data_IF_953553283531
#
_entry.id   IF_953553283531
#
_cell.length_a   1.000
_cell.length_b   1.000
_cell.length_c   1.000
_cell.angle_alpha   90.00
_cell.angle_beta   90.00
_cell.angle_gamma   90.00
#
_symmetry.space_group_name_H-M   'P 1'
#
loop_
_entity.id
_entity.type
_entity.pdbx_description
1 polymer ?
#
# COMPACT_ATOMS: atom_id res chain seq x y z
N UNK A 1 35.40 35.39 -0.93
CA UNK A 1 36.78 35.16 0.09
C UNK A 1 37.48 35.92 0.59
N UNK A 2 37.68 35.87 2.55
CA UNK A 2 38.30 36.76 3.36
C UNK A 2 39.92 36.71 3.26
N UNK A 3 40.40 37.69 3.36
CA UNK A 3 42.05 37.71 3.96
C UNK A 3 42.02 38.22 5.16
N UNK A 4 42.66 37.33 6.23
CA UNK A 4 43.31 38.25 7.18
C UNK A 4 43.86 37.53 7.43
N UNK A 5 45.16 39.21 7.82
CA UNK A 5 46.53 38.97 8.08
C UNK A 5 46.67 40.38 8.60
N UNK A 6 47.40 40.71 9.64
CA UNK A 6 47.74 42.19 10.27
C UNK A 6 48.85 42.93 9.38
N UNK A 7 49.77 42.22 9.24
CA UNK A 7 50.33 42.99 8.11
C UNK A 7 49.82 43.95 7.02
N UNK A 8 49.31 44.90 6.97
CA UNK A 8 48.59 45.74 5.45
C UNK A 8 49.40 45.39 4.08
N UNK A 9 51.02 44.92 4.33
CA UNK A 9 52.02 44.87 2.92
C UNK A 9 51.19 43.15 2.49
N UNK A 10 51.21 42.67 3.23
CA UNK A 10 51.40 40.93 2.96
C UNK A 10 49.48 40.75 2.53
N UNK A 11 48.53 41.36 3.16
CA UNK A 11 47.11 41.21 2.91
C UNK A 11 46.75 42.00 1.27
N UNK A 12 47.86 43.16 1.01
CA UNK A 12 47.78 43.74 -0.29
C UNK A 12 48.19 42.89 -1.49
N UNK A 13 49.40 42.17 -1.13
CA UNK A 13 50.15 41.51 -1.89
C UNK A 13 49.49 40.09 -2.46
N UNK A 14 48.41 39.40 -0.99
CA UNK A 14 47.41 38.65 -1.67
C UNK A 14 46.44 38.92 -2.22
N UNK A 15 46.09 39.89 -1.92
CA UNK A 15 44.60 40.44 -2.16
C UNK A 15 44.69 40.71 -3.77
N UNK A 16 45.75 41.33 -4.27
CA UNK A 16 46.18 41.44 -5.41
C UNK A 16 46.45 40.18 -6.23
N UNK A 17 46.62 39.35 -5.94
CA UNK A 17 46.96 38.12 -6.42
C UNK A 17 46.24 37.70 -6.69
N UNK A 18 45.22 36.59 -5.57
CA UNK A 18 43.78 36.43 -5.59
C UNK A 18 42.70 37.07 -6.35
N UNK A 19 42.54 38.70 -6.66
CA UNK A 19 41.83 39.33 -7.57
C UNK A 19 42.22 38.86 -9.17
N UNK A 20 43.99 39.19 -9.38
CA UNK A 20 44.17 38.45 -10.91
C UNK A 20 43.30 36.81 -11.03
N UNK A 21 43.30 36.13 -9.86
CA UNK A 21 43.04 34.74 -9.99
C UNK A 21 41.04 34.64 -10.38
N UNK A 22 40.62 35.74 -10.72
CA UNK A 22 39.32 36.03 -10.47
C UNK A 22 38.77 35.96 -9.32
N UNK A 23 39.20 35.50 -7.87
CA UNK A 23 38.37 36.27 -6.64
C UNK A 23 37.86 37.21 -6.13
N UNK A 24 36.60 37.14 -5.60
CA UNK A 24 36.15 38.64 -5.11
C UNK A 24 36.70 38.78 -3.71
N UNK A 25 37.70 39.30 -3.32
CA UNK A 25 38.47 39.71 -1.99
C UNK A 25 38.02 40.41 -1.14
N UNK A 26 37.47 40.01 0.19
CA UNK A 26 37.40 41.33 1.40
C UNK A 26 38.65 40.89 2.24
N UNK A 27 39.31 42.04 3.02
CA UNK A 27 40.19 42.20 3.77
C UNK A 27 39.99 42.46 5.22
N UNK A 28 40.67 42.05 6.33
CA UNK A 28 40.53 41.92 7.67
C UNK A 28 41.88 42.19 7.90
N UNK A 29 42.00 43.65 9.15
CA UNK A 29 43.33 43.61 9.71
C UNK A 29 43.57 42.60 10.75
N UNK A 30 42.56 42.57 11.68
CA UNK A 30 42.66 41.80 12.60
C UNK A 30 41.70 40.31 12.38
N UNK A 31 41.34 38.96 13.71
CA UNK A 31 40.99 38.53 13.86
C UNK A 31 39.32 38.93 14.49
N UNK A 32 39.17 39.63 15.10
CA UNK A 32 37.93 40.49 15.54
C UNK A 32 37.29 40.92 14.37
N UNK A 33 37.55 41.77 13.70
CA UNK A 33 37.30 42.70 12.12
C UNK A 33 36.58 41.30 11.63
N UNK A 34 37.78 40.50 11.08
CA UNK A 34 37.44 38.95 10.25
C UNK A 34 36.22 38.31 10.70
N UNK A 35 36.20 38.13 12.06
CA UNK A 35 34.81 37.77 12.74
C UNK A 35 33.38 38.75 12.37
N UNK A 36 33.65 40.26 12.74
CA UNK A 36 32.61 40.54 12.47
C UNK A 36 32.46 40.56 11.22
N UNK A 37 32.96 40.62 10.05
CA UNK A 37 32.68 40.43 8.73
C UNK A 37 32.52 38.80 8.12
N UNK A 38 32.51 38.06 9.44
CA UNK A 38 31.74 36.49 9.22
C UNK A 38 30.54 36.46 9.69
N UNK A 39 30.18 37.20 10.23
CA UNK A 39 28.72 37.39 11.24
C UNK A 39 28.09 38.32 9.95
N UNK A 40 28.31 39.50 9.22
CA UNK A 40 27.15 39.93 8.10
C UNK A 40 27.47 39.15 7.00
N UNK A 41 28.55 38.63 6.41
CA UNK A 41 28.42 38.04 5.33
C UNK A 41 28.89 36.90 5.66
N UNK A 42 28.94 35.53 4.54
CA UNK A 42 29.40 34.26 4.40
C UNK A 42 30.29 34.52 3.49
N UNK A 43 31.44 33.80 3.84
CA UNK A 43 32.61 33.62 2.38
C UNK A 43 32.77 31.98 2.71
N UNK A 44 32.85 32.21 1.66
CA UNK A 44 33.13 29.83 1.24
C UNK A 44 34.64 29.83 1.50
N UNK A 45 35.79 30.55 1.65
CA UNK A 45 36.74 30.58 1.49
C UNK A 45 37.81 31.75 2.45
N UNK A 46 38.32 31.13 3.76
CA UNK A 46 39.24 32.32 4.79
C UNK A 46 40.50 31.63 4.46
N UNK A 47 41.52 32.69 4.45
CA UNK A 47 42.74 32.62 4.37
C UNK A 47 43.29 33.69 5.45
N UNK A 48 43.62 33.38 6.57
CA UNK A 48 44.20 33.97 7.34
C UNK A 48 45.48 33.33 8.47
N UNK A 49 46.28 34.70 8.72
CA UNK A 49 47.28 34.75 9.23
C UNK A 49 47.13 33.69 10.95
N UNK A 50 48.12 33.18 11.42
CA UNK A 50 48.41 32.16 12.72
C UNK A 50 48.59 33.11 13.89
N UNK A 51 49.50 33.84 13.37
CA UNK A 51 49.47 34.99 14.56
C UNK A 51 49.61 36.57 14.42
N UNK A 52 48.26 36.57 15.14
CA UNK A 52 48.04 38.20 14.76
C UNK A 52 47.65 38.75 16.50
N UNK A 53 48.14 40.09 16.26
CA UNK A 53 47.94 40.47 17.69
C UNK A 53 46.16 40.84 17.94
N UNK A 54 46.11 40.72 19.35
CA UNK A 54 44.47 40.00 19.42
C UNK A 54 44.43 38.76 19.45
N UNK A 55 43.04 38.08 18.51
CA UNK A 55 42.87 37.18 18.14
C UNK A 55 43.62 36.94 16.93
N UNK A 56 44.01 35.32 17.35
CA UNK A 56 44.64 34.48 16.86
C UNK A 56 44.03 34.02 15.72
N UNK A 57 45.08 33.60 14.13
CA UNK A 57 44.11 32.53 13.23
C UNK A 57 43.58 31.49 13.85
N UNK A 58 44.06 30.48 14.71
CA UNK A 58 43.51 29.57 15.46
C UNK A 58 42.52 29.83 16.25
N UNK A 59 41.74 31.16 17.04
CA UNK A 59 41.04 31.56 17.88
C UNK A 59 40.19 31.91 17.15
N UNK A 60 40.32 32.42 15.99
CA UNK A 60 39.41 32.93 14.72
C UNK A 60 38.52 31.86 13.91
N UNK A 61 39.71 30.68 13.46
CA UNK A 61 39.27 29.18 13.04
C UNK A 61 37.98 28.72 13.84
N UNK A 62 38.18 28.80 15.19
CA UNK A 62 37.20 27.98 15.89
C UNK A 62 35.80 28.56 16.20
N UNK A 63 36.04 30.50 16.28
CA UNK A 63 34.85 30.79 16.38
C UNK A 63 34.00 31.48 14.69
N UNK A 64 34.51 31.24 13.78
CA UNK A 64 34.18 30.91 12.51
C UNK A 64 33.71 29.72 12.85
N UNK A 65 33.58 28.62 13.22
CA UNK A 65 33.26 27.27 13.16
C UNK A 65 32.11 27.24 13.85
N UNK A 66 31.87 28.38 15.36
CA UNK A 66 30.62 28.03 15.73
C UNK A 66 29.84 28.90 15.56
N UNK A 67 29.85 29.85 14.50
CA UNK A 67 29.08 30.75 13.40
C UNK A 67 28.15 30.06 13.35
N UNK A 68 26.70 30.70 13.45
CA UNK A 68 25.20 29.52 12.64
C UNK A 68 25.40 29.79 10.96
N UNK A 69 25.78 28.82 10.46
CA UNK A 69 25.71 29.59 8.67
C UNK A 69 24.83 27.67 8.16
N UNK A 70 24.49 28.38 6.95
CA UNK A 70 24.08 27.33 6.06
C UNK A 70 24.99 26.65 4.92
N UNK A 71 25.97 27.13 5.01
CA UNK A 71 27.15 26.32 3.88
C UNK A 71 28.49 26.18 4.91
N UNK A 72 29.64 25.22 3.86
CA UNK A 72 30.62 25.27 4.41
C UNK A 72 31.74 26.52 3.87
N UNK A 73 32.16 26.67 4.78
CA UNK A 73 33.53 27.70 4.75
C UNK A 73 35.06 26.91 4.70
N UNK A 74 35.90 27.08 3.67
CA UNK A 74 36.93 26.44 3.62
C UNK A 74 38.14 27.27 4.50
N UNK A 75 38.93 27.36 5.33
CA UNK A 75 39.20 27.89 6.60
C UNK A 75 41.12 27.14 5.93
N UNK A 76 41.75 28.12 5.65
CA UNK A 76 43.56 27.70 5.65
C UNK A 76 44.38 28.75 6.19
N UNK A 77 45.08 28.05 7.14
CA UNK A 77 46.29 29.18 7.94
C UNK A 77 47.12 29.40 7.46
N UNK A 78 47.69 30.63 7.29
CA UNK A 78 49.22 30.51 6.78
C UNK A 78 49.86 31.00 8.17
N UNK A 79 51.37 30.11 8.38
CA UNK A 79 52.38 29.85 9.44
C UNK A 79 53.41 30.00 8.63
N UNK A 80 54.43 31.02 9.98
CA UNK A 80 55.85 30.70 9.57
C UNK A 80 56.35 29.77 10.46
N UNK A 81 55.58 28.53 11.21
CA UNK A 81 56.19 27.96 11.70
C UNK A 81 55.99 26.76 11.33
N UNK A 82 57.24 25.93 10.85
CA UNK A 82 57.25 24.85 10.07
C UNK A 82 57.34 23.58 11.27
N UNK A 83 57.09 23.75 12.45
CA UNK A 83 56.90 22.70 13.59
C UNK A 83 55.21 21.50 13.40
N UNK A 84 55.68 20.27 13.23
CA UNK A 84 54.68 19.21 13.00
C UNK A 84 53.25 19.26 14.11
N UNK A 85 53.92 19.81 15.29
CA UNK A 85 52.68 19.45 16.36
C UNK A 85 51.80 20.68 16.20
N UNK A 86 52.36 21.95 15.64
CA UNK A 86 51.60 22.92 15.65
C UNK A 86 50.86 23.05 14.37
N UNK A 87 51.13 22.33 13.42
CA UNK A 87 50.00 21.89 11.92
C UNK A 87 49.23 21.24 13.06
N UNK A 88 49.40 20.41 13.40
CA UNK A 88 48.15 19.12 13.82
C UNK A 88 47.26 19.69 14.85
N UNK A 89 48.04 20.61 15.82
CA UNK A 89 46.74 21.03 16.53
C UNK A 89 46.03 22.51 15.70
N UNK A 90 46.03 23.01 14.67
CA UNK A 90 45.39 23.71 13.75
C UNK A 90 44.58 22.88 13.22
N UNK A 91 44.90 21.71 12.71
CA UNK A 91 43.97 20.99 12.11
C UNK A 91 43.08 20.55 12.87
N UNK A 92 43.50 20.08 14.51
CA UNK A 92 42.37 19.69 15.03
C UNK A 92 41.20 20.57 15.43
N UNK A 93 41.71 21.80 15.60
CA UNK A 93 41.14 22.97 16.25
C UNK A 93 40.29 23.27 14.79
N UNK A 94 40.48 22.70 13.26
CA UNK A 94 39.10 22.96 12.43
C UNK A 94 39.70 23.85 11.23
N UNK A 95 40.52 24.11 11.39
CA UNK A 95 41.18 24.85 10.00
C UNK A 95 41.20 23.00 9.25
N UNK A 96 41.25 23.36 7.77
CA UNK A 96 41.05 22.59 6.74
C UNK A 96 42.36 22.20 6.16
N UNK A 97 43.33 23.26 6.02
CA UNK A 97 44.33 23.47 5.21
C UNK A 97 45.51 24.59 6.15
N UNK A 98 46.77 24.23 5.73
CA UNK A 98 48.02 25.38 6.09
C UNK A 98 48.72 25.86 4.89
N UNK A 99 49.31 26.59 4.95
CA UNK A 99 50.31 26.98 4.21
C UNK A 99 51.59 27.71 5.18
N UNK A 100 52.48 27.39 4.61
CA UNK A 100 53.94 28.32 5.35
C UNK A 100 54.45 29.76 4.46
N UNK A 101 54.71 30.23 5.54
CA UNK A 101 55.06 31.97 4.75
C UNK A 101 57.09 31.35 4.73
N UNK A 102 57.12 31.98 3.81
CA UNK A 102 56.66 33.02 2.40
C UNK A 102 55.69 32.25 1.71
N UNK A 103 54.52 32.76 1.46
CA UNK A 103 53.57 31.57 0.74
C UNK A 103 53.89 31.69 -1.21
N UNK A 104 53.89 30.45 -1.30
CA UNK A 104 54.07 30.01 -3.19
C UNK A 104 53.15 30.12 -3.67
N UNK A 105 52.52 31.13 -4.70
CA UNK A 105 51.68 31.19 -5.49
C UNK A 105 51.11 29.57 -5.90
N UNK A 106 51.79 28.98 -6.40
CA UNK A 106 51.45 27.42 -6.90
C UNK A 106 51.24 26.75 -6.04
N UNK A 107 51.75 26.59 -4.89
CA UNK A 107 50.84 25.84 -3.96
C UNK A 107 49.45 26.25 -3.11
N UNK A 108 49.48 27.80 -2.96
CA UNK A 108 48.22 28.32 -2.69
C UNK A 108 47.11 28.71 -3.73
N UNK A 109 47.52 28.29 -5.15
CA UNK A 109 46.50 28.05 -5.92
C UNK A 109 46.40 26.77 -5.88
N UNK A 110 46.88 25.72 -5.93
CA UNK A 110 46.00 24.22 -5.52
C UNK A 110 45.28 24.26 -4.29
N UNK A 111 45.96 24.46 -3.21
CA UNK A 111 45.04 24.33 -2.00
C UNK A 111 43.90 25.45 -2.17
N UNK A 112 43.58 26.69 -3.07
CA UNK A 112 42.11 27.26 -2.58
C UNK A 112 41.94 26.13 -4.02
N UNK A 113 41.62 25.58 -5.11
CA UNK A 113 40.95 24.60 -5.79
C UNK A 113 40.57 23.18 -5.06
N UNK A 114 41.35 22.99 -4.31
CA UNK A 114 40.96 21.91 -3.18
C UNK A 114 39.48 22.54 -2.30
N UNK A 115 39.62 23.64 -1.56
CA UNK A 115 39.08 24.22 -0.89
C UNK A 115 37.30 24.64 -2.00
N UNK A 116 37.63 24.98 -3.19
CA UNK A 116 36.79 25.52 -4.11
C UNK A 116 35.72 23.63 -4.45
N UNK A 117 36.31 23.12 -4.84
CA UNK A 117 36.20 21.99 -4.67
C UNK A 117 35.31 21.40 -3.64
N UNK A 118 35.45 21.46 -2.82
CA UNK A 118 35.03 20.97 -0.84
C UNK A 118 33.78 21.95 -0.78
N UNK A 119 33.74 23.46 -1.04
CA UNK A 119 32.66 24.11 -1.08
C UNK A 119 31.41 23.68 -1.87
N UNK A 120 32.09 23.68 -3.33
CA UNK A 120 31.02 23.15 -3.96
C UNK A 120 29.94 21.64 -3.68
N UNK A 121 30.92 20.97 -3.62
CA UNK A 121 30.40 19.97 -3.04
C UNK A 121 29.47 19.39 -1.65
N UNK A 122 29.72 20.47 -0.83
CA UNK A 122 29.00 20.50 0.53
C UNK A 122 27.51 21.31 0.21
N UNK A 123 28.10 22.20 -1.01
CA UNK A 123 26.60 23.31 -1.26
C UNK A 123 25.71 22.68 -2.11
N UNK A 124 25.78 21.57 -3.33
CA UNK A 124 25.45 20.34 -3.66
C UNK A 124 24.73 19.45 -2.96
N UNK A 125 25.39 19.21 -1.69
CA UNK A 125 25.28 18.16 -0.89
C UNK A 125 24.18 18.40 -0.22
N UNK A 126 23.43 19.86 0.42
CA UNK A 126 22.71 20.70 1.43
C UNK A 126 21.73 20.99 0.28
N UNK A 127 21.70 20.93 -1.16
CA UNK A 127 20.13 21.32 -2.28
C UNK A 127 20.25 20.21 -2.44
N UNK A 128 20.57 18.95 -2.49
CA UNK A 128 20.12 17.28 -2.36
C UNK A 128 19.42 17.34 -1.11
N UNK A 129 19.79 17.50 -0.12
CA UNK A 129 19.19 17.38 0.45
C UNK A 129 17.75 17.65 1.69
N UNK A 130 18.08 18.83 0.86
CA UNK A 130 16.65 19.81 0.09
C UNK A 130 15.51 19.40 -0.14
N UNK A 131 15.83 18.89 -1.31
CA UNK A 131 15.14 17.99 -2.55
C UNK A 131 14.67 16.82 -2.58
N UNK A 132 15.62 16.18 -1.14
CA UNK A 132 15.29 15.03 -1.08
C UNK A 132 13.70 14.84 0.57
N UNK A 133 14.04 15.89 1.07
CA UNK A 133 13.45 16.17 2.08
C UNK A 133 12.03 16.66 1.86
N UNK A 134 12.16 17.65 0.44
CA UNK A 134 10.50 18.37 -0.48
C UNK A 134 9.76 17.17 -0.76
N UNK A 135 11.07 15.75 -1.44
CA UNK A 135 10.17 14.85 -2.43
C UNK A 135 9.44 13.56 -1.18
N UNK A 136 10.03 13.38 0.03
CA UNK A 136 9.60 12.62 0.92
C UNK A 136 8.13 13.43 1.21
N UNK A 137 8.06 14.54 1.79
CA UNK A 137 6.85 15.50 1.81
C UNK A 137 5.67 15.47 1.33
N UNK A 138 6.05 14.85 -0.32
CA UNK A 138 5.22 15.09 -1.37
C UNK A 138 4.68 14.04 -1.28
N UNK A 139 5.61 13.18 -1.35
CA UNK A 139 5.36 11.59 -1.38
C UNK A 139 4.14 11.01 0.15
N UNK A 140 4.44 11.57 1.30
CA UNK A 140 3.58 11.38 2.13
C UNK A 140 2.16 11.89 1.59
N UNK A 141 2.08 13.09 1.57
CA UNK A 141 0.83 13.38 1.30
C UNK A 141 0.01 13.06 0.41
N UNK A 142 0.52 12.38 -0.96
CA UNK A 142 -0.52 11.72 -1.91
C UNK A 142 -0.82 10.52 -1.32
N UNK A 143 0.20 9.41 -0.88
CA UNK A 143 0.01 8.17 0.40
C UNK A 143 -1.03 8.82 1.24
N UNK A 144 -1.28 9.77 1.88
CA UNK A 144 -2.38 10.06 3.23
C UNK A 144 -3.62 10.45 2.25
N UNK A 145 -3.44 11.19 1.02
CA UNK A 145 -4.85 11.03 0.08
C UNK A 145 -5.48 9.80 -0.52
N UNK A 146 -4.20 9.03 -0.99
CA UNK A 146 -4.58 8.11 -1.27
C UNK A 146 -5.36 6.72 -0.79
N UNK A 147 -4.62 7.03 0.16
CA UNK A 147 -5.80 6.19 1.79
C UNK A 147 -6.95 6.49 2.07
N UNK A 148 -6.85 7.63 2.43
CA UNK A 148 -8.35 8.08 3.04
C UNK A 148 -9.13 7.93 1.79
N UNK A 149 -9.41 7.70 0.12
CA UNK A 149 -9.88 7.77 -0.84
C UNK A 149 -9.64 6.36 -0.91
N UNK A 150 -9.40 5.19 -0.58
CA UNK A 150 -9.36 4.17 -0.43
C UNK A 150 -10.52 3.70 0.59
N UNK A 151 -10.20 4.21 1.74
CA UNK A 151 -10.97 4.32 3.16
C UNK A 151 -12.50 4.36 2.56
N UNK A 152 -12.54 5.58 2.00
CA UNK A 152 -13.88 5.64 1.49
C UNK A 152 -15.03 4.84 0.60
N UNK A 153 -13.95 4.39 -0.66
CA UNK A 153 -14.08 3.10 -1.20
C UNK A 153 -14.60 1.57 -0.46
N UNK A 154 -13.88 1.22 0.48
CA UNK A 154 -14.56 0.36 1.40
C UNK A 154 -15.47 0.62 2.25
N UNK A 155 -15.82 1.88 2.57
CA UNK A 155 -17.11 1.63 3.34
C UNK A 155 -18.40 1.77 2.35
N UNK A 156 -18.07 2.21 0.61
CA UNK A 156 -18.87 2.05 -0.21
C UNK A 156 -19.33 0.41 -0.52
N UNK A 157 -18.12 0.14 -0.83
CA UNK A 157 -18.21 -1.65 -1.19
C UNK A 157 -18.80 -2.67 0.35
N UNK A 158 -18.34 -1.87 1.49
CA UNK A 158 -19.75 -2.93 2.52
C UNK A 158 -20.91 -2.37 2.81
N UNK A 159 -20.90 -1.48 1.93
CA UNK A 159 -22.72 -1.08 1.59
C UNK A 159 -23.44 -2.03 0.71
N UNK A 160 -22.50 -2.23 0.24
CA UNK A 160 -23.09 -3.29 -0.77
C UNK A 160 -23.55 -4.97 -0.05
N UNK A 161 -23.33 -4.95 0.79
CA UNK A 161 -24.20 -6.00 1.84
C UNK A 161 -24.56 -5.50 2.48
N UNK A 162 -25.78 -4.97 2.38
CA UNK A 162 -26.64 -4.63 3.73
C UNK A 162 -26.89 -5.16 5.16
N UNK A 163 -27.15 -6.30 4.67
CA UNK A 163 -27.38 -7.43 5.73
C UNK A 163 -27.09 -8.76 5.98
N UNK A 164 -25.96 -8.55 6.43
CA UNK A 164 -25.48 -10.14 6.88
C UNK A 164 -25.95 -10.96 7.27
N UNK A 165 -27.37 -10.79 7.51
CA UNK A 165 -28.05 -12.21 8.05
C UNK A 165 -29.52 -11.95 7.56
N UNK A 166 -30.17 -12.75 6.68
CA UNK A 166 -31.42 -12.26 6.10
C UNK A 166 -31.96 -13.46 6.11
N UNK A 167 -33.93 -13.51 6.24
CA UNK A 167 -34.35 -14.28 6.83
C UNK A 167 -35.56 -14.36 5.47
N UNK A 168 -35.75 -15.80 5.57
CA UNK A 168 -37.01 -16.20 4.17
C UNK A 168 -38.03 -16.10 4.57
N UNK A 169 -38.13 -16.82 5.63
CA UNK A 169 -39.49 -17.43 7.02
C UNK A 169 -38.89 -19.27 6.81
N UNK A 170 -38.64 -19.12 4.87
CA UNK A 170 -38.33 -20.83 5.49
C UNK A 170 -36.96 -21.54 5.03
N UNK A 171 -35.96 -20.51 5.28
CA UNK A 171 -34.32 -20.20 5.10
C UNK A 171 -34.00 -19.02 5.97
N UNK A 172 -32.92 -19.34 5.88
CA UNK A 172 -31.82 -17.47 6.31
C UNK A 172 -30.84 -17.61 5.83
N UNK A 173 -30.28 -16.97 5.63
CA UNK A 173 -28.86 -16.43 4.87
C UNK A 173 -28.17 -15.57 5.85
N UNK A 174 -27.05 -16.08 6.14
CA UNK A 174 -25.67 -15.46 6.92
C UNK A 174 -24.42 -15.42 6.37
N UNK A 175 -23.77 -14.03 6.50
CA UNK A 175 -22.90 -13.83 5.29
C UNK A 175 -21.63 -13.39 6.30
N UNK A 176 -20.48 -13.86 5.79
CA UNK A 176 -19.31 -13.25 6.42
C UNK A 176 -18.15 -12.50 5.23
N UNK A 177 -17.60 -11.48 5.58
CA UNK A 177 -16.19 -11.04 5.06
C UNK A 177 -15.38 -10.00 5.24
N UNK A 178 -14.17 -10.49 4.85
CA UNK A 178 -12.90 -9.75 5.52
C UNK A 178 -12.32 -9.53 3.95
N UNK A 179 -12.09 -8.09 3.84
CA UNK A 179 -11.22 -7.65 3.13
C UNK A 179 -10.03 -7.85 3.30
N UNK A 180 -8.77 -8.33 2.27
CA UNK A 180 -7.57 -8.73 2.58
C UNK A 180 -6.93 -6.99 2.37
N UNK A 181 -7.30 -6.14 2.29
CA UNK A 181 -6.48 -4.83 1.95
C UNK A 181 -7.81 -3.91 1.90
N UNK A 182 -7.80 -2.76 1.42
CA UNK A 182 -8.34 -1.79 1.53
C UNK A 182 -9.88 -1.81 0.58
N UNK A 183 -9.65 -2.37 0.01
CA UNK A 183 -10.81 -2.62 -0.95
C UNK A 183 -10.80 -4.28 -1.77
N UNK A 184 -11.70 -5.22 -1.80
CA UNK A 184 -11.66 -6.41 -1.99
C UNK A 184 -12.41 -6.38 -3.46
N UNK A 185 -11.95 -8.11 -4.02
CA UNK A 185 -12.87 -8.20 -5.22
C UNK A 185 -13.84 -9.49 -5.49
N UNK A 186 -13.96 -10.04 -3.77
CA UNK A 186 -15.42 -10.41 -3.08
C UNK A 186 -16.75 -10.15 -2.85
N UNK A 187 -17.41 -10.76 -3.05
CA UNK A 187 -19.45 -10.52 -3.39
C UNK A 187 -19.74 -11.71 -3.10
N UNK A 188 -20.44 -11.49 -2.02
CA UNK A 188 -21.82 -12.26 -1.69
C UNK A 188 -22.81 -12.03 -1.26
N UNK A 189 -24.12 -12.78 -1.64
CA UNK A 189 -25.07 -12.17 -1.49
C UNK A 189 -26.24 -13.01 -1.88
N UNK A 190 -27.57 -12.08 -1.51
CA UNK A 190 -29.04 -13.52 -1.56
C UNK A 190 -29.66 -12.35 -1.93
N UNK A 191 -30.78 -12.66 -2.77
CA UNK A 191 -32.07 -12.30 -3.25
C UNK A 191 -33.68 -13.08 -3.32
N UNK A 192 -34.47 -12.92 -3.54
CA UNK A 192 -36.13 -13.31 -3.61
C UNK A 192 -36.13 -13.40 -5.35
N UNK A 193 -36.29 -14.21 -5.90
CA UNK A 193 -36.63 -14.43 -7.20
C UNK A 193 -38.37 -14.09 -6.96
N UNK A 194 -38.99 -15.35 -6.39
CA UNK A 194 -39.90 -14.89 -5.81
C UNK A 194 -40.67 -15.10 -4.15
N UNK A 195 -41.73 -15.64 -4.14
CA UNK A 195 -42.30 -16.14 -2.81
C UNK A 195 -41.90 -17.40 -2.10
N UNK A 196 -41.18 -17.93 -3.02
CA UNK A 196 -41.01 -19.60 -2.88
C UNK A 196 -39.28 -19.72 -2.96
N UNK A 197 -39.18 -18.61 -3.93
CA UNK A 197 -37.40 -18.77 -4.61
C UNK A 197 -36.73 -18.16 -4.54
N UNK A 198 -35.51 -18.89 -3.62
CA UNK A 198 -34.26 -17.20 -3.48
C UNK A 198 -33.32 -17.88 -3.96
N UNK A 199 -32.27 -16.83 -4.63
CA UNK A 199 -30.65 -17.00 -5.34
C UNK A 199 -30.19 -16.38 -4.18
N UNK A 200 -28.66 -17.60 -3.82
CA UNK A 200 -27.53 -16.99 -3.35
C UNK A 200 -26.06 -17.27 -4.45
N UNK A 201 -25.50 -16.64 -4.22
CA UNK A 201 -23.87 -16.14 -4.66
C UNK A 201 -23.04 -16.13 -4.36
N UNK A 202 -21.82 -16.58 -4.08
CA UNK A 202 -20.60 -16.03 -3.83
C UNK A 202 -19.97 -15.81 -5.25
N UNK A 203 -18.93 -14.65 -5.27
CA UNK A 203 -18.22 -14.29 -6.88
C UNK A 203 -17.23 -13.79 -5.88
N UNK A 204 -15.89 -14.42 -6.48
CA UNK A 204 -14.29 -14.04 -6.54
C UNK A 204 -13.84 -12.52 -7.72
N UNK A 205 -13.41 -11.66 -8.18
CA UNK A 205 -12.95 -11.08 -8.69
C UNK A 205 -11.63 -11.02 -8.72
N UNK A 206 -10.99 -11.72 -9.97
CA UNK A 206 -9.06 -11.72 -10.34
C UNK A 206 -8.76 -10.61 -10.18
N UNK A 207 -7.60 -10.70 -8.84
CA UNK A 207 -6.93 -9.82 -8.52
C UNK A 207 -7.44 -8.91 -7.71
N UNK A 208 -6.58 -7.93 -6.70
CA UNK A 208 -7.01 -7.17 -5.96
C UNK A 208 -7.33 -5.81 -6.24
N UNK A 209 -7.73 -4.73 -5.26
CA UNK A 209 -7.64 -3.21 -5.34
C UNK A 209 -8.76 -2.44 -5.79
N UNK A 210 -8.58 -1.41 -6.15
CA UNK A 210 -9.93 -0.33 -6.74
C UNK A 210 -9.98 -1.28 -8.44
N UNK A 211 -9.76 -1.36 -8.96
CA UNK A 211 -10.38 -2.46 -10.15
C UNK A 211 -10.91 -3.79 -10.08
N UNK A 212 -10.61 -4.77 -9.03
CA UNK A 212 -11.68 -5.77 -8.74
C UNK A 212 -13.14 -5.15 -7.94
N UNK A 213 -12.61 -4.27 -7.03
CA UNK A 213 -13.71 -3.65 -6.16
C UNK A 213 -15.15 -2.95 -7.18
N UNK A 214 -14.61 -2.26 -8.22
CA UNK A 214 -15.01 -1.53 -9.02
C UNK A 214 -16.39 -2.69 -10.05
N UNK A 215 -15.46 -4.06 -10.41
CA UNK A 215 -16.22 -4.50 -11.13
C UNK A 215 -16.81 -5.79 -10.04
N UNK A 216 -16.69 -5.68 -8.88
CA UNK A 216 -17.17 -6.10 -7.74
C UNK A 216 -18.50 -5.40 -7.62
N UNK A 217 -19.09 -4.25 -7.30
CA UNK A 217 -19.91 -2.97 -7.50
C UNK A 217 -20.68 -2.96 -8.57
N UNK A 218 -20.18 -3.35 -9.93
CA UNK A 218 -21.08 -3.68 -10.94
C UNK A 218 -21.90 -5.02 -11.01
N UNK A 219 -21.26 -6.14 -10.42
CA UNK A 219 -21.77 -7.60 -10.54
C UNK A 219 -22.89 -7.47 -8.97
N UNK A 220 -22.70 -6.75 -8.35
CA UNK A 220 -23.69 -6.27 -6.98
C UNK A 220 -24.83 -5.53 -7.76
N UNK A 221 -24.46 -4.76 -8.67
CA UNK A 221 -26.00 -3.91 -9.66
C UNK A 221 -26.89 -5.55 -10.97
N UNK A 222 -25.70 -5.95 -11.21
CA UNK A 222 -26.38 -7.00 -12.24
C UNK A 222 -27.21 -8.42 -11.23
N UNK A 223 -26.70 -8.48 -9.87
CA UNK A 223 -26.99 -9.96 -9.42
C UNK A 223 -28.02 -8.85 -7.84
N UNK A 224 -28.87 -7.88 -7.99
CA UNK A 224 -29.60 -6.91 -6.87
C UNK A 224 -30.68 -7.36 -7.08
N UNK A 225 -31.83 -8.03 -6.02
CA UNK A 225 -32.95 -8.10 -5.92
C UNK A 225 -33.73 -7.00 -5.58
N UNK A 226 -33.30 -5.48 -5.89
CA UNK A 226 -33.63 -4.02 -5.84
C UNK A 226 -34.15 -3.88 -6.99
N UNK A 227 -33.79 -4.23 -8.38
CA UNK A 227 -33.02 -4.02 -9.40
C UNK A 227 -33.88 -4.93 -9.97
N UNK A 228 -34.93 -5.52 -10.35
CA UNK A 228 -35.15 -7.14 -11.11
C UNK A 228 -35.17 -6.80 -12.94
N UNK A 229 -34.83 -5.39 -13.03
CA UNK A 229 -35.24 -5.56 -14.19
C UNK A 229 -33.72 -5.55 -14.89
N UNK A 230 -32.69 -5.37 -14.04
CA UNK A 230 -31.52 -4.94 -14.53
C UNK A 230 -30.90 -6.58 -14.17
N UNK A 231 -31.65 -7.36 -12.95
CA UNK A 231 -31.03 -8.84 -12.85
C UNK A 231 -30.26 -9.47 -13.86
N UNK A 232 -29.83 -9.90 -14.28
CA UNK A 232 -29.29 -10.65 -15.07
C UNK A 232 -29.68 -12.43 -14.86
N UNK A 233 -29.85 -12.72 -13.48
CA UNK A 233 -30.56 -13.78 -13.33
C UNK A 233 -32.25 -13.74 -13.03
N UNK A 234 -32.62 -12.82 -13.91
CA UNK A 234 -34.22 -12.49 -13.39
C UNK A 234 -34.98 -12.26 -15.10
N UNK A 235 -35.79 -13.31 -15.12
CA UNK A 235 -37.06 -12.34 -16.90
C UNK A 235 -37.80 -12.09 -15.85
N UNK A 236 -38.13 -10.39 -16.24
CA UNK A 236 -39.61 -9.72 -15.90
C UNK A 236 -40.66 -9.90 -16.94
N UNK A 237 -41.89 -10.80 -16.58
CA UNK A 237 -42.95 -10.78 -17.53
C UNK A 237 -43.71 -9.36 -18.26
N UNK A 238 -44.66 -9.22 -18.94
CA UNK A 238 -45.17 -8.49 -19.36
C UNK A 238 -46.40 -7.83 -17.80
N UNK A 239 -46.45 -8.93 -17.21
CA UNK A 239 -48.03 -8.91 -15.95
C UNK A 239 -46.71 -8.22 -14.54
N UNK A 240 -45.99 -8.20 -14.67
CA UNK A 240 -44.83 -8.01 -13.76
C UNK A 240 -44.21 -9.28 -12.98
N UNK A 241 -44.74 -10.48 -13.20
CA UNK A 241 -44.29 -11.69 -12.91
C UNK A 241 -42.89 -12.00 -13.04
N UNK A 242 -41.69 -12.76 -11.95
CA UNK A 242 -40.61 -13.19 -12.55
C UNK A 242 -40.53 -14.45 -12.55
N UNK A 243 -39.12 -14.45 -13.06
CA UNK A 243 -38.88 -15.89 -13.76
C UNK A 243 -37.76 -16.34 -13.39
N UNK A 244 -36.97 -17.27 -12.64
CA UNK A 244 -35.60 -17.12 -12.48
C UNK A 244 -34.83 -17.68 -13.93
N UNK A 245 -34.03 -17.41 -14.12
CA UNK A 245 -33.05 -17.80 -15.43
C UNK A 245 -32.04 -18.76 -14.80
N UNK A 246 -32.36 -20.38 -15.52
CA UNK A 246 -31.53 -21.34 -14.95
C UNK A 246 -29.67 -20.89 -14.56
N UNK A 247 -29.23 -21.66 -13.33
CA UNK A 247 -28.11 -21.20 -13.00
C UNK A 247 -27.22 -21.28 -14.36
N UNK A 248 -26.72 -22.34 -14.66
CA UNK A 248 -26.25 -22.75 -15.92
C UNK A 248 -26.06 -21.13 -16.99
N UNK A 249 -27.37 -21.10 -17.47
CA UNK A 249 -27.31 -20.10 -18.21
C UNK A 249 -27.07 -18.09 -17.96
N UNK A 250 -27.26 -18.38 -16.34
CA UNK A 250 -26.74 -16.97 -15.40
C UNK A 250 -25.37 -17.12 -16.28
N UNK A 251 -24.34 -17.75 -15.59
CA UNK A 251 -23.18 -18.16 -15.83
C UNK A 251 -22.68 -17.47 -17.04
N UNK A 252 -23.64 -18.27 -18.21
CA UNK A 252 -23.58 -17.89 -19.42
C UNK A 252 -23.36 -16.74 -20.20
N UNK A 253 -24.57 -16.09 -19.54
CA UNK A 253 -24.79 -14.64 -19.59
C UNK A 253 -23.69 -13.64 -18.95
N UNK A 254 -23.57 -13.96 -18.05
CA UNK A 254 -22.30 -13.24 -17.55
C UNK A 254 -21.05 -13.54 -18.57
N UNK A 255 -20.60 -14.62 -18.81
CA UNK A 255 -19.30 -14.63 -19.37
C UNK A 255 -19.35 -13.86 -20.61
N UNK A 256 -20.41 -13.88 -21.39
CA UNK A 256 -21.03 -13.25 -22.78
C UNK A 256 -20.68 -11.77 -22.27
N UNK A 257 -21.27 -11.32 -21.20
CA UNK A 257 -21.28 -9.61 -20.55
C UNK A 257 -19.92 -9.40 -20.79
N UNK A 258 -19.36 -10.15 -19.85
CA UNK A 258 -17.78 -9.75 -19.48
C UNK A 258 -16.38 -9.82 -21.21
N UNK A 259 -16.97 -10.53 -21.74
CA UNK A 259 -15.93 -11.04 -22.75
C UNK A 259 -16.38 -9.84 -24.27
N UNK A 260 -17.89 -9.36 -24.46
CA UNK A 260 -18.30 -8.93 -25.19
C UNK A 260 -18.40 -7.47 -24.95
N UNK A 261 -19.17 -6.87 -24.00
CA UNK A 261 -19.17 -5.48 -23.38
C UNK A 261 -18.23 -4.99 -22.44
N UNK A 262 -17.40 -5.41 -21.87
CA UNK A 262 -16.43 -5.07 -20.78
C UNK A 262 -14.85 -4.94 -21.45
N UNK A 263 -14.37 -5.43 -22.28
CA UNK A 263 -12.80 -5.54 -22.70
C UNK A 263 -11.95 -5.16 -21.49
N UNK A 264 -12.22 -6.10 -20.30
CA UNK A 264 -11.07 -5.49 -19.41
C UNK A 264 -10.45 -7.32 -19.03
N UNK A 265 -9.35 -7.02 -19.25
CA UNK A 265 -8.58 -8.15 -18.56
C UNK A 265 -8.68 -9.44 -17.29
N UNK A 266 -9.93 -8.59 -16.88
CA UNK A 266 -10.67 -9.05 -15.33
C UNK A 266 -11.52 -10.18 -15.60
N UNK A 267 -11.07 -11.65 -14.58
CA UNK A 267 -12.56 -12.50 -15.10
C UNK A 267 -12.85 -12.81 -13.88
N UNK A 268 -13.79 -13.81 -13.18
CA UNK A 268 -14.17 -14.21 -12.00
C UNK A 268 -14.77 -15.48 -11.77
N UNK A 269 -14.42 -16.07 -10.80
CA UNK A 269 -14.65 -17.32 -10.42
C UNK A 269 -16.40 -16.94 -9.85
N UNK A 270 -17.17 -18.35 -9.76
CA UNK A 270 -18.31 -17.97 -8.91
C UNK A 270 -19.12 -19.28 -8.56
N UNK A 271 -19.73 -19.41 -7.59
CA UNK A 271 -20.79 -20.54 -7.26
C UNK A 271 -22.46 -19.63 -6.64
N UNK A 272 -22.99 -19.67 -7.70
CA UNK A 272 -24.44 -19.35 -7.96
C UNK A 272 -25.68 -20.50 -7.77
N UNK A 273 -26.82 -20.56 -6.95
CA UNK A 273 -27.70 -21.31 -6.41
C UNK A 273 -29.00 -20.69 -6.71
N UNK A 274 -30.10 -20.91 -7.03
CA UNK A 274 -31.10 -21.14 -6.90
C UNK A 274 -32.06 -22.44 -5.92
N UNK A 275 -32.91 -21.96 -5.13
CA UNK A 275 -33.28 -22.66 -3.69
C UNK A 275 -34.54 -22.54 -3.60
N UNK A 276 -35.27 -23.68 -4.01
CA UNK A 276 -37.18 -23.75 -3.86
C UNK A 276 -36.96 -23.35 -2.16
N UNK A 277 -38.05 -22.91 -2.00
CA UNK A 277 -37.91 -23.00 -0.16
C UNK A 277 -39.29 -23.63 0.24
N UNK A 278 -40.21 -24.46 -0.69
CA UNK A 278 -40.94 -25.42 -0.22
C UNK A 278 -40.72 -26.63 -0.31
N UNK A 279 -39.96 -27.00 -1.36
CA UNK A 279 -39.17 -28.56 -1.80
C UNK A 279 -37.78 -28.99 -1.27
N UNK A 280 -37.25 -27.91 -1.12
CA UNK A 280 -35.58 -27.61 -0.70
C UNK A 280 -34.69 -28.13 -1.85
N UNK A 281 -35.20 -27.93 -3.31
CA UNK A 281 -34.89 -27.90 -4.28
C UNK A 281 -33.60 -27.49 -4.39
N UNK A 282 -32.08 -27.62 -4.89
CA UNK A 282 -31.46 -26.58 -4.79
C UNK A 282 -30.86 -26.94 -6.37
N UNK A 283 -30.81 -25.82 -7.59
CA UNK A 283 -29.96 -25.42 -8.77
C UNK A 283 -28.42 -24.80 -8.18
N UNK A 284 -27.25 -25.55 -8.77
CA UNK A 284 -25.74 -24.83 -8.18
C UNK A 284 -25.53 -25.13 -9.85
N UNK A 285 -24.42 -23.64 -10.00
CA UNK A 285 -23.50 -23.57 -11.16
C UNK A 285 -22.70 -23.11 -10.55
N UNK A 286 -21.06 -23.93 -10.51
CA UNK A 286 -19.89 -23.76 -10.37
C UNK A 286 -19.15 -23.43 -11.32
N UNK A 287 -18.53 -22.43 -11.39
CA UNK A 287 -17.94 -21.71 -12.19
C UNK A 287 -16.04 -21.14 -12.08
N UNK A 288 -15.22 -22.24 -11.92
CA UNK A 288 -13.68 -21.75 -11.22
C UNK A 288 -14.11 -21.70 -9.47
N UNK A 289 -15.47 -21.72 -9.14
CA UNK A 289 -15.63 -21.42 -7.74
C UNK A 289 -15.09 -22.29 -6.57
N UNK A 290 -14.77 -22.20 -5.41
CA UNK A 290 -14.55 -23.55 -4.36
C UNK A 290 -15.67 -24.13 -4.36
N UNK A 291 -15.88 -25.38 -3.77
CA UNK A 291 -16.65 -26.45 -3.67
C UNK A 291 -17.68 -25.96 -2.57
N UNK A 292 -18.98 -25.81 -3.15
CA UNK A 292 -20.17 -25.56 -2.19
C UNK A 292 -19.78 -26.96 -0.99
N UNK A 293 -20.19 -26.58 -0.23
CA UNK A 293 -20.10 -27.37 1.36
C UNK A 293 -21.71 -27.68 1.80
N UNK A 294 -22.58 -28.78 1.62
CA UNK A 294 -23.62 -29.21 1.50
C UNK A 294 -22.93 -29.96 3.15
N UNK A 295 -23.84 -28.98 4.35
CA UNK A 295 -24.06 -29.73 5.56
C UNK A 295 -25.06 -30.22 5.98
N UNK A 296 -24.88 -31.57 6.56
CA UNK A 296 -26.76 -32.16 7.07
C UNK A 296 -26.77 -31.91 8.06
N UNK A 297 -28.35 -32.25 8.17
CA UNK A 297 -28.73 -31.86 9.99
C UNK A 297 -28.10 -32.58 10.89
N UNK A 298 -27.55 -34.05 10.60
CA UNK A 298 -26.62 -35.19 11.47
C UNK A 298 -24.90 -34.53 11.77
N UNK A 299 -24.86 -33.37 11.00
CA UNK A 299 -22.93 -33.07 11.00
C UNK A 299 -22.14 -33.72 9.56
N UNK A 300 -22.83 -34.74 8.81
CA UNK A 300 -22.22 -34.84 7.55
C UNK A 300 -22.48 -33.79 6.90
N UNK A 301 -21.05 -33.67 5.86
CA UNK A 301 -20.83 -32.30 5.10
C UNK A 301 -20.02 -32.87 3.76
N UNK A 302 -20.52 -32.53 2.63
CA UNK A 302 -20.00 -33.17 1.25
C UNK A 302 -19.90 -32.01 0.63
N UNK A 303 -18.73 -32.11 -0.43
CA UNK A 303 -18.64 -31.07 -1.46
C UNK A 303 -19.49 -31.17 -2.78
N UNK A 304 -20.03 -30.19 -2.68
CA UNK A 304 -21.04 -30.17 -4.30
C UNK A 304 -20.33 -29.68 -5.75
N UNK A 305 -20.99 -29.83 -6.78
CA UNK A 305 -20.20 -29.73 -7.87
C UNK A 305 -18.88 -30.03 -8.22
N UNK A 306 -18.38 -29.68 -9.99
CA UNK A 306 -17.03 -30.34 -10.40
C UNK A 306 -16.18 -29.23 -11.19
N UNK A 307 -15.94 -28.17 -10.54
CA UNK A 307 -15.12 -26.91 -10.45
C UNK A 307 -15.91 -26.42 -11.93
N UNK A 308 -16.12 -26.38 -12.80
CA UNK A 308 -15.72 -25.43 -14.15
C UNK A 308 -15.07 -24.21 -14.41
N UNK A 309 -14.74 -23.74 -15.24
CA UNK A 309 -14.35 -22.73 -16.02
C UNK A 309 -14.53 -21.18 -15.40
N UNK A 310 -13.95 -20.23 -14.88
CA UNK A 310 -14.06 -18.80 -14.66
C UNK A 310 -14.51 -18.01 -15.60
N UNK A 311 -15.63 -17.21 -15.07
CA UNK A 311 -16.40 -16.06 -15.81
C UNK A 311 -15.37 -14.76 -16.28
N UNK A 312 -15.32 -14.75 -17.70
CA UNK A 312 -14.94 -13.63 -18.35
C UNK A 312 -13.20 -13.90 -18.91
N UNK A 313 -13.39 -15.52 -18.92
CA UNK A 313 -11.60 -15.61 -19.13
C UNK A 313 -12.00 -16.64 -20.54
N UNK A 314 -12.84 -17.29 -20.75
CA UNK A 314 -12.92 -18.21 -22.14
C UNK A 314 -14.10 -17.93 -23.13
N UNK A 315 -14.02 -17.32 -24.36
CA UNK A 315 -15.23 -17.11 -25.61
C UNK A 315 -16.46 -18.39 -25.41
N UNK A 316 -17.04 -17.89 -25.49
CA UNK A 316 -18.33 -19.34 -25.59
C UNK A 316 -18.28 -20.47 -24.80
N UNK A 317 -17.62 -20.63 -22.99
CA UNK A 317 -17.63 -21.34 -22.38
C UNK A 317 -19.03 -21.92 -22.18
N UNK A 318 -19.26 -23.29 -21.50
CA UNK A 318 -20.34 -23.48 -21.62
C UNK A 318 -20.29 -24.14 -20.09
N UNK A 319 -21.76 -23.57 -19.11
CA UNK A 319 -21.63 -24.04 -17.78
C UNK A 319 -22.87 -25.15 -17.42
N UNK A 320 -22.43 -26.27 -16.68
CA UNK A 320 -23.39 -27.60 -15.71
C UNK A 320 -23.57 -26.99 -14.66
N UNK A 321 -25.26 -27.28 -14.54
CA UNK A 321 -25.81 -27.08 -12.88
C UNK A 321 -25.58 -28.99 -12.46
N UNK A 322 -25.62 -28.09 -11.19
CA UNK A 322 -25.77 -29.48 -10.09
C UNK A 322 -27.05 -29.47 -9.34
N UNK A 323 -28.14 -30.48 -9.44
CA UNK A 323 -29.22 -30.26 -8.64
C UNK A 323 -29.07 -31.28 -7.30
N UNK A 324 -29.40 -30.78 -5.98
CA UNK A 324 -29.36 -31.50 -4.98
C UNK A 324 -30.41 -30.84 -3.92
N UNK A 325 -31.16 -31.68 -3.03
CA UNK A 325 -32.08 -31.50 -1.70
C UNK A 325 -31.97 -31.06 -0.64
N UNK A 326 -32.23 -30.01 -0.14
CA UNK A 326 -32.09 -30.16 1.28
C UNK A 326 -33.14 -30.60 2.44
N UNK A 327 -32.83 -30.81 3.07
CA UNK A 327 -33.86 -31.06 4.07
C UNK A 327 -33.78 -30.20 5.24
N UNK A 328 -34.93 -30.28 6.22
CA UNK A 328 -35.29 -29.07 7.23
C UNK A 328 -34.01 -29.38 8.16
N UNK A 329 -33.21 -28.29 8.48
CA UNK A 329 -31.93 -28.33 9.26
C UNK A 329 -30.81 -28.44 8.53
N UNK A 330 -30.68 -29.28 7.38
CA UNK A 330 -29.77 -28.74 6.40
C UNK A 330 -29.59 -27.46 6.12
N UNK A 331 -27.46 -27.23 5.43
CA UNK A 331 -27.21 -25.73 5.48
C UNK A 331 -26.38 -25.83 3.82
N UNK A 332 -26.41 -25.10 3.19
CA UNK A 332 -25.45 -24.97 2.05
C UNK A 332 -24.31 -23.61 2.13
N UNK A 333 -23.10 -23.90 2.63
CA UNK A 333 -22.36 -23.04 2.92
C UNK A 333 -21.72 -22.57 1.08
N UNK A 334 -21.47 -21.30 0.68
CA UNK A 334 -20.65 -21.09 -0.44
C UNK A 334 -19.67 -19.97 0.11
N UNK A 335 -18.03 -20.13 -0.09
CA UNK A 335 -16.95 -19.79 0.43
C UNK A 335 -15.94 -19.60 -0.47
N UNK A 336 -15.23 -18.09 -0.51
CA UNK A 336 -14.24 -17.69 -1.53
C UNK A 336 -12.72 -18.88 -1.09
N UNK A 337 -12.08 -18.44 -2.61
CA UNK A 337 -10.63 -19.43 -1.67
C UNK A 337 -9.82 -18.53 -0.94
N UNK A 338 -9.90 -17.39 -0.56
CA UNK A 338 -9.06 -17.15 0.41
C UNK A 338 -9.50 -17.43 2.07
N UNK A 339 -10.51 -18.71 2.11
CA UNK A 339 -10.42 -19.44 3.19
C UNK A 339 -9.99 -20.57 3.00
N UNK A 340 -9.64 -21.43 1.66
CA UNK A 340 -9.39 -22.45 1.49
C UNK A 340 -8.06 -22.89 1.07
N UNK A 341 -7.75 -21.48 0.28
CA UNK A 341 -6.23 -21.28 0.14
C UNK A 341 -5.13 -20.15 1.32
N UNK A 342 -6.22 -19.63 2.34
CA UNK A 342 -5.49 -19.42 3.65
C UNK A 342 -4.26 -20.17 4.31
N UNK A 343 -2.90 -19.84 4.29
CA UNK A 343 -1.84 -20.36 4.38
C UNK A 343 -1.66 -20.64 6.06
N UNK A 344 -0.95 -21.50 6.50
CA UNK A 344 -0.28 -21.73 8.00
C UNK A 344 1.51 -21.15 7.98
N UNK A 345 1.97 -20.86 9.18
CA UNK A 345 2.95 -20.66 9.00
C UNK A 345 4.09 -20.93 8.08
N UNK A 346 3.93 -22.12 7.87
CA UNK A 346 4.94 -23.28 7.05
C UNK A 346 4.52 -22.99 5.28
N UNK A 347 3.23 -21.47 4.85
CA UNK A 347 3.13 -21.60 3.81
C UNK A 347 2.34 -22.93 2.82
N UNK A 348 1.33 -23.80 3.94
CA UNK A 348 0.39 -24.78 3.36
C UNK A 348 -0.83 -24.39 3.59
N UNK A 349 -1.95 -24.56 2.42
CA UNK A 349 -2.75 -23.98 2.01
C UNK A 349 -4.00 -25.09 3.24
N UNK A 350 -4.63 -24.23 3.57
CA UNK A 350 -6.12 -24.68 4.67
C UNK A 350 -6.54 -25.92 3.87
N UNK A 351 -6.97 -25.85 2.18
CA UNK A 351 -7.88 -26.70 1.88
C UNK A 351 -9.02 -27.10 1.91
N UNK A 352 -9.86 -27.85 1.33
CA UNK A 352 -11.24 -28.15 1.50
C UNK A 352 -11.28 -29.30 3.13
N UNK A 353 -10.46 -29.72 2.77
CA UNK A 353 -10.23 -31.21 4.36
C UNK A 353 -9.89 -30.05 5.53
N UNK A 354 -9.32 -29.61 5.89
CA UNK A 354 -8.77 -28.26 6.60
C UNK A 354 -10.18 -27.48 6.82
N UNK A 355 -11.28 -26.94 5.80
CA UNK A 355 -12.47 -26.48 5.95
C UNK A 355 -13.46 -27.20 6.40
N UNK A 356 -13.51 -28.16 6.01
CA UNK A 356 -14.66 -29.31 6.60
C UNK A 356 -13.95 -30.15 7.85
N UNK A 357 -13.18 -29.71 8.48
CA UNK A 357 -12.39 -30.10 9.92
C UNK A 357 -12.89 -28.76 10.58
N UNK A 358 -12.75 -27.71 10.19
CA UNK A 358 -12.96 -26.06 11.24
C UNK A 358 -14.75 -26.50 11.13
N UNK A 359 -15.34 -26.53 10.21
CA UNK A 359 -16.65 -26.23 10.07
C UNK A 359 -16.92 -27.64 11.22
N UNK A 360 -16.67 -28.63 11.06
CA UNK A 360 -17.20 -29.89 12.47
C UNK A 360 -17.13 -29.41 13.07
N UNK A 361 -15.80 -28.35 13.95
CA UNK A 361 -15.99 -27.94 15.54
C UNK A 361 -16.88 -27.05 15.50
N UNK A 362 -17.19 -26.53 15.12
CA UNK A 362 -18.30 -25.23 15.66
C UNK A 362 -19.90 -25.74 14.47
N UNK A 363 -20.17 -26.79 13.77
CA UNK A 363 -21.51 -27.46 12.90
C UNK A 363 -22.29 -27.51 14.10
N UNK A 364 -22.57 -27.35 15.70
CA UNK A 364 -23.61 -27.34 16.45
C UNK A 364 -23.90 -26.00 16.56
N UNK A 365 -23.25 -24.84 16.35
CA UNK A 365 -23.70 -23.62 16.56
C UNK A 365 -24.17 -22.92 15.49
N UNK A 366 -25.16 -21.92 15.46
CA UNK A 366 -25.97 -21.57 15.01
C UNK A 366 -25.08 -20.66 13.72
N UNK A 367 -25.91 -20.30 11.99
CA UNK A 367 -24.65 -20.24 11.01
C UNK A 367 -24.07 -18.39 11.46
N UNK A 368 -24.92 -17.58 12.11
CA UNK A 368 -24.00 -16.84 12.48
C UNK A 368 -22.73 -16.87 13.24
N UNK A 369 -23.00 -17.33 14.27
CA UNK A 369 -21.81 -17.79 15.31
C UNK A 369 -20.73 -18.95 14.83
N UNK A 370 -21.43 -19.44 14.14
CA UNK A 370 -20.70 -20.72 13.34
C UNK A 370 -19.53 -20.18 12.00
N UNK A 371 -20.07 -18.64 11.45
CA UNK A 371 -19.02 -17.41 10.68
C UNK A 371 -18.29 -17.43 11.35
N UNK A 372 -18.38 -16.53 12.36
CA UNK A 372 -18.02 -15.84 13.48
C UNK A 372 -16.44 -16.95 14.16
N UNK A 373 -16.78 -17.98 14.78
CA UNK A 373 -16.36 -18.98 14.74
C UNK A 373 -14.89 -19.52 14.00
N UNK A 374 -15.43 -19.74 12.70
CA UNK A 374 -14.75 -19.92 11.58
C UNK A 374 -13.97 -18.80 11.13
N UNK A 375 -14.01 -17.52 11.05
CA UNK A 375 -13.16 -16.30 10.91
C UNK A 375 -11.84 -16.10 12.32
N UNK A 376 -12.47 -16.57 13.15
CA UNK A 376 -11.69 -16.78 14.10
C UNK A 376 -10.55 -17.93 14.24
N UNK A 377 -11.01 -19.10 13.66
CA UNK A 377 -10.19 -19.92 13.37
C UNK A 377 -8.99 -19.76 12.13
N UNK A 378 -9.73 -19.06 11.37
CA UNK A 378 -8.76 -18.86 10.57
C UNK A 378 -7.83 -17.75 10.62
N UNK A 379 -8.11 -16.45 11.59
CA UNK A 379 -7.30 -15.71 11.91
C UNK A 379 -6.05 -16.34 12.75
N UNK A 380 -6.40 -17.59 13.66
CA UNK A 380 -5.32 -18.24 14.05
C UNK A 380 -4.72 -19.13 13.52
N UNK A 381 -4.90 -19.57 12.66
CA UNK A 381 -4.18 -20.51 11.19
C UNK A 381 -3.30 -19.82 11.00
N UNK A 382 -3.60 -18.20 9.54
CA UNK A 382 -3.23 -17.50 9.84
C UNK A 382 -1.99 -16.60 10.27
N UNK A 383 -1.17 -16.59 10.86
CA UNK A 383 -0.37 -15.98 11.71
C UNK A 383 0.22 -14.74 11.35
N UNK A 384 -0.79 -13.52 11.14
CA UNK A 384 -0.23 -12.74 10.19
C UNK A 384 -1.52 -11.03 10.68
N UNK A 385 -1.37 -10.11 10.01
CA UNK A 385 -2.05 -8.96 10.58
C UNK A 385 -3.24 -8.89 9.51
N UNK A 386 -2.91 -9.00 8.20
CA UNK A 386 -3.94 -9.13 7.51
C UNK A 386 -4.05 -10.26 6.37
N UNK A 387 -5.31 -10.96 5.92
CA UNK A 387 -5.10 -12.24 5.25
C UNK A 387 -4.46 -11.98 3.78
N UNK A 388 -4.10 -12.50 3.07
CA UNK A 388 -2.92 -12.51 1.55
C UNK A 388 -4.02 -12.33 0.44
N UNK A 389 -5.57 -12.81 0.85
CA UNK A 389 -6.38 -12.35 0.10
C UNK A 389 -8.09 -12.29 0.39
N UNK A 390 -8.99 -11.88 -0.11
CA UNK A 390 -10.58 -11.57 0.78
C UNK A 390 -10.76 -13.04 1.34
N UNK A 391 -11.47 -12.81 2.14
CA UNK A 391 -12.33 -14.34 2.65
C UNK A 391 -13.40 -13.88 2.79
N UNK A 392 -14.59 -14.33 2.29
CA UNK A 392 -15.97 -14.64 2.22
C UNK A 392 -16.74 -15.69 2.32
N UNK A 393 -17.65 -15.93 2.46
CA UNK A 393 -18.62 -16.69 2.56
C UNK A 393 -19.92 -16.39 3.12
N UNK A 394 -21.04 -17.19 2.63
CA UNK A 394 -22.38 -17.53 2.58
C UNK A 394 -23.19 -18.78 3.29
N UNK A 395 -23.48 -18.55 4.03
CA UNK A 395 -24.37 -20.21 4.84
C UNK A 395 -25.65 -19.88 4.19
N UNK A 396 -25.90 -20.55 3.93
CA UNK A 396 -27.99 -20.73 3.85
C UNK A 396 -28.39 -21.78 5.05
N UNK A 397 -29.11 -21.97 5.54
CA UNK A 397 -29.91 -22.92 6.63
C UNK A 397 -31.15 -22.76 6.17
N UNK A 398 -31.63 -24.27 5.80
CA UNK A 398 -33.21 -24.70 5.08
C UNK A 398 -33.95 -24.84 6.56
N UNK A 399 -34.75 -24.39 6.74
CA UNK A 399 -35.96 -24.42 7.84
C UNK A 399 -37.21 -25.31 7.55
N UNK A 400 -37.16 -25.30 6.18
CA UNK A 400 -38.61 -26.17 5.71
C UNK A 400 -39.81 -25.62 5.67
N UNK A 401 -40.59 -25.84 4.59
CA UNK A 401 -41.89 -25.60 4.97
C UNK A 401 -42.70 -25.52 6.36
N UNK A 402 -43.69 -24.49 6.75
CA UNK A 402 -44.10 -24.38 8.40
C UNK A 402 -44.90 -25.44 8.41
#
# INVERSE_FOLDING_TARGET
MLIVDDSKAQRRILAVQLARWGYRVSEAASGEVALALCEEQGFDIVLSDWMMPGMTGLELCKAFRALPREGYGYFILLTSKSEKAEIASGLENGADDFLAKPVNSDELRARLRVGERIVSMQQELVIKNHLVGSTLDQLQRLYDSLDRDLIEAKKLQQSLIRDRHRDFGRGQASMMMQSSGHVGGDLVGSFLIDENRIAIFSVDVSGHGVASAMMTARLAGLLSGGSPEQNIALTVNADGTRNAVAPEEVAFRLNRLMIEDVQVDQYFTMAYAEIDLMSGQVKLVQAGHPHPVLIRKDGQMTSLGAGGLPIGLIPGATYESVSTMLSPGDRLFLVSDGVTECPDPLGNELGNDGLITLLGQSVHLPSPNLLEALMWDLANFFVGNDFPDDVSGLMFDYLGPA
#
